data_IF_282319121605
#
_entry.id   IF_282319121605
#
_cell.length_a   1.000
_cell.length_b   1.000
_cell.length_c   1.000
_cell.angle_alpha   90.00
_cell.angle_beta   90.00
_cell.angle_gamma   90.00
#
_symmetry.space_group_name_H-M   'P 1'
#
loop_
_entity.id
_entity.type
_entity.pdbx_description
1 polymer ?
#
# COMPACT_ATOMS: atom_id res chain seq x y z
N UNK A 1 23.94 7.75 -38.56
CA UNK A 1 23.21 8.08 -37.27
C UNK A 1 21.89 7.77 -36.53
N UNK A 2 21.06 6.49 -37.36
CA UNK A 2 20.08 6.36 -37.08
C UNK A 2 20.04 4.87 -35.97
N UNK A 3 21.08 4.21 -35.74
CA UNK A 3 21.15 3.45 -34.22
C UNK A 3 21.29 3.86 -33.30
N UNK A 4 21.40 5.34 -32.63
CA UNK A 4 21.84 6.13 -31.47
C UNK A 4 20.60 6.70 -31.50
N UNK A 5 19.91 7.20 -32.21
CA UNK A 5 18.18 7.37 -32.05
C UNK A 5 17.76 5.92 -31.57
N UNK A 6 17.57 4.79 -32.03
CA UNK A 6 16.96 3.84 -31.12
C UNK A 6 17.01 3.20 -30.30
N UNK A 7 18.48 3.39 -30.09
CA UNK A 7 18.90 3.34 -28.47
C UNK A 7 18.46 4.61 -27.66
N UNK A 8 18.79 5.48 -27.70
CA UNK A 8 17.93 6.80 -26.95
C UNK A 8 16.82 6.15 -26.54
N UNK A 9 15.23 5.88 -27.96
CA UNK A 9 14.24 5.31 -27.41
C UNK A 9 14.31 3.95 -26.60
N UNK A 10 14.81 3.20 -27.00
CA UNK A 10 14.72 1.82 -25.77
C UNK A 10 15.03 2.42 -24.45
N UNK A 11 15.90 3.33 -24.12
CA UNK A 11 16.72 3.37 -22.93
C UNK A 11 15.29 4.63 -22.41
N UNK A 12 14.67 5.57 -22.99
CA UNK A 12 13.65 5.78 -22.29
C UNK A 12 12.62 5.87 -22.37
N UNK A 13 12.06 4.30 -22.97
CA UNK A 13 10.77 3.60 -22.95
C UNK A 13 11.04 2.73 -21.84
N UNK A 14 12.52 2.32 -21.48
CA UNK A 14 12.52 1.28 -20.49
C UNK A 14 12.85 2.27 -19.17
N UNK A 15 12.84 3.27 -18.83
CA UNK A 15 12.75 4.50 -17.67
C UNK A 15 11.19 4.66 -17.30
N UNK A 16 10.49 4.11 -18.14
CA UNK A 16 8.80 4.46 -17.36
C UNK A 16 8.36 2.99 -16.77
N UNK A 17 8.81 2.03 -16.86
CA UNK A 17 8.41 1.00 -15.66
C UNK A 17 9.20 1.09 -15.06
N UNK A 18 9.82 1.18 -14.28
CA UNK A 18 10.90 1.69 -13.00
C UNK A 18 10.05 1.82 -11.78
N UNK A 19 8.54 2.62 -12.12
CA UNK A 19 7.44 3.09 -11.08
C UNK A 19 6.77 2.21 -10.88
N UNK A 20 7.18 0.92 -10.60
CA UNK A 20 5.77 -0.05 -10.13
C UNK A 20 5.26 0.47 -8.35
N UNK A 21 4.33 0.41 -8.25
CA UNK A 21 3.27 0.93 -7.34
C UNK A 21 3.34 -0.16 -6.40
N UNK A 22 4.61 -0.28 -5.05
CA UNK A 22 4.95 -1.20 -4.35
C UNK A 22 4.15 -1.14 -2.85
N UNK A 23 3.11 -1.53 -2.29
CA UNK A 23 2.10 -1.62 -1.44
C UNK A 23 3.28 -2.68 -0.39
N UNK A 24 3.03 -2.20 1.24
CA UNK A 24 3.70 -3.44 1.94
C UNK A 24 2.88 -4.86 2.12
N UNK A 25 3.89 -5.90 1.50
CA UNK A 25 3.53 -7.34 1.47
C UNK A 25 4.33 -8.58 1.82
N UNK A 26 4.08 -9.04 2.91
CA UNK A 26 4.87 -10.47 3.22
C UNK A 26 5.53 -11.31 2.26
N UNK A 27 4.98 -11.31 1.14
CA UNK A 27 5.12 -12.17 -0.09
C UNK A 27 5.80 -11.68 -1.61
N UNK A 28 6.45 -10.79 -1.29
CA UNK A 28 6.87 -10.47 -2.25
C UNK A 28 6.10 -9.63 -3.53
N UNK A 29 6.39 -9.61 -4.73
CA UNK A 29 5.88 -8.46 -5.46
C UNK A 29 5.38 -9.83 -6.64
N UNK A 30 3.67 -9.84 -6.80
CA UNK A 30 2.99 -10.57 -7.36
C UNK A 30 1.85 -9.41 -8.62
N UNK A 31 1.43 -9.93 -9.75
CA UNK A 31 0.52 -9.30 -10.30
C UNK A 31 -1.05 -8.91 -9.63
N UNK A 32 -1.15 -10.22 -8.81
CA UNK A 32 -2.17 -10.25 -7.83
C UNK A 32 -1.62 -10.22 -6.54
N UNK A 33 -2.33 -9.11 -4.98
CA UNK A 33 -1.87 -9.39 -4.13
C UNK A 33 -3.12 -9.17 -3.36
N UNK A 34 -2.97 -10.07 -2.52
CA UNK A 34 -4.61 -9.87 -1.50
C UNK A 34 -3.68 -10.51 -0.08
N UNK A 35 -2.95 -9.77 0.48
CA UNK A 35 -2.32 -9.99 1.63
C UNK A 35 -2.34 -9.40 2.60
N UNK A 36 -1.92 -9.99 3.68
CA UNK A 36 -2.22 -9.29 5.19
C UNK A 36 -1.20 -9.58 6.18
N UNK A 37 -0.37 -8.37 6.76
CA UNK A 37 0.53 -8.44 7.61
C UNK A 37 0.39 -7.50 8.95
N UNK A 38 1.14 -7.53 9.94
CA UNK A 38 1.28 -7.20 11.48
C UNK A 38 2.09 -5.84 10.73
N UNK A 39 1.88 -4.79 11.08
CA UNK A 39 2.96 -3.73 11.71
C UNK A 39 3.76 -3.29 12.82
N UNK A 40 2.54 -3.50 13.89
CA UNK A 40 3.12 -3.68 14.92
C UNK A 40 1.80 -4.24 16.10
N UNK A 41 2.31 -4.69 17.17
CA UNK A 41 1.40 -5.41 18.43
C UNK A 41 1.63 -4.98 19.76
N UNK A 42 0.86 -4.88 20.56
CA UNK A 42 1.06 -4.48 21.88
C UNK A 42 0.37 -5.93 22.71
N UNK A 43 0.67 -5.72 24.03
CA UNK A 43 -0.11 -6.62 25.33
C UNK A 43 -2.07 -5.88 25.42
N UNK A 44 -2.14 -4.75 25.16
CA UNK A 44 -3.46 -4.64 25.39
C UNK A 44 -4.44 -5.26 24.51
N UNK A 45 -6.22 -5.48 25.03
CA UNK A 45 -6.91 -5.67 24.28
C UNK A 45 -7.53 -5.15 23.30
N UNK A 46 -8.18 -5.85 22.47
CA UNK A 46 -9.24 -4.91 21.68
C UNK A 46 -10.28 -4.98 21.84
N UNK A 47 -10.87 -3.95 21.73
CA UNK A 47 -12.70 -3.58 21.59
C UNK A 47 -13.25 -3.11 20.78
N UNK A 48 -12.72 -2.57 19.98
CA UNK A 48 -12.59 -1.71 18.51
C UNK A 48 -11.78 -1.68 17.52
N UNK A 49 -12.44 -1.69 16.22
CA UNK A 49 -11.31 -1.51 15.16
C UNK A 49 -11.76 -0.20 14.21
N UNK A 50 -10.60 0.08 13.65
CA UNK A 50 -10.53 1.19 12.70
C UNK A 50 -9.98 1.12 11.41
N UNK A 51 -10.27 1.92 10.21
CA UNK A 51 -9.49 1.48 9.34
C UNK A 51 -9.55 2.34 8.56
N UNK A 52 -7.95 2.54 7.96
CA UNK A 52 -7.81 3.89 7.06
C UNK A 52 -7.09 3.48 5.38
N UNK A 53 -7.21 4.17 4.00
CA UNK A 53 -6.71 3.49 3.39
C UNK A 53 -6.15 4.66 2.03
N UNK A 54 -4.96 3.76 1.36
CA UNK A 54 -4.64 4.73 0.37
C UNK A 54 -4.52 3.90 -0.49
N UNK A 55 -4.84 4.30 -2.00
CA UNK A 55 -4.59 3.80 -3.03
C UNK A 55 -3.97 4.20 -4.21
N UNK A 56 -3.46 3.66 -4.93
CA UNK A 56 -2.69 3.97 -6.39
C UNK A 56 -3.91 3.46 -7.72
N UNK A 57 -3.66 4.05 -8.87
CA UNK A 57 -4.60 3.88 -9.73
C UNK A 57 -3.59 4.37 -11.04
N UNK A 58 -3.66 3.17 -11.92
CA UNK A 58 -2.43 2.82 -13.28
C UNK A 58 -1.10 3.50 -12.71
N UNK A 59 -0.62 2.72 -11.31
CA UNK A 59 0.53 3.27 -10.79
C UNK A 59 1.35 4.67 -11.15
N UNK A 60 -0.12 5.44 -11.41
CA UNK A 60 0.29 7.41 -11.48
C UNK A 60 -0.27 8.41 -10.55
N UNK A 61 -1.30 7.51 -9.84
CA UNK A 61 -2.53 8.44 -9.48
C UNK A 61 -2.62 7.84 -7.76
N UNK A 62 -1.95 8.63 -7.05
CA UNK A 62 -2.04 8.07 -5.73
C UNK A 62 -2.60 8.89 -4.43
N UNK A 63 -3.89 8.56 -4.41
CA UNK A 63 -4.69 9.32 -3.26
C UNK A 63 -5.07 8.53 -1.73
N UNK A 64 -5.56 9.14 -0.64
CA UNK A 64 -5.84 8.76 0.60
C UNK A 64 -5.01 8.94 1.88
N UNK A 65 -5.38 8.12 2.57
CA UNK A 65 -4.96 8.26 3.80
C UNK A 65 -4.80 7.23 4.69
N UNK A 66 -3.77 6.59 4.64
CA UNK A 66 -3.52 4.84 5.49
C UNK A 66 -2.74 5.27 6.97
N UNK A 67 -3.04 6.60 7.59
CA UNK A 67 -2.08 6.65 8.47
C UNK A 67 -2.73 6.13 10.11
N UNK A 68 -1.89 5.58 11.29
CA UNK A 68 -2.73 4.99 12.13
C UNK A 68 -3.24 5.89 12.49
N UNK A 69 -3.35 7.39 12.93
CA UNK A 69 -4.41 8.51 13.01
C UNK A 69 -5.63 8.22 12.80
N UNK A 70 -5.44 8.29 11.13
CA UNK A 70 -6.69 8.69 10.57
C UNK A 70 -7.68 7.19 10.70
N UNK A 71 -6.86 5.97 11.45
CA UNK A 71 -7.35 4.69 11.38
C UNK A 71 -7.87 4.62 12.75
N UNK A 72 -7.33 5.52 13.38
CA UNK A 72 -7.68 5.68 14.87
C UNK A 72 -9.15 6.29 15.28
N UNK A 73 -9.23 7.48 14.52
CA UNK A 73 -9.95 8.50 14.41
C UNK A 73 -11.36 7.48 13.86
N UNK A 74 -11.12 7.07 12.68
CA UNK A 74 -12.49 6.09 12.06
C UNK A 74 -12.92 5.09 13.26
N UNK A 75 -12.07 4.44 13.87
CA UNK A 75 -12.77 3.98 15.20
C UNK A 75 -12.77 4.05 16.47
N UNK A 76 -12.93 5.04 17.27
CA UNK A 76 -12.80 6.14 17.93
C UNK A 76 -11.96 5.50 19.30
N UNK A 77 -10.31 5.08 18.90
CA UNK A 77 -9.86 4.27 19.31
C UNK A 77 -8.26 5.36 19.73
N UNK A 78 -8.67 5.08 21.42
CA UNK A 78 -7.59 6.10 22.14
C UNK A 78 -5.93 5.26 22.63
N UNK A 79 -6.49 4.06 22.77
CA UNK A 79 -5.14 2.96 23.01
C UNK A 79 -5.15 2.00 21.66
N UNK A 80 -3.79 1.60 21.67
CA UNK A 80 -3.46 0.56 20.51
C UNK A 80 -3.26 -0.21 21.00
N UNK A 81 -4.26 -1.59 20.55
CA UNK A 81 -3.65 -3.02 20.53
C UNK A 81 -2.46 -3.76 19.93
N UNK A 82 -3.00 -3.37 18.15
CA UNK A 82 -2.61 -4.11 17.22
C UNK A 82 -2.68 -2.88 15.91
N UNK A 83 -1.68 -3.10 15.11
CA UNK A 83 -2.13 -2.58 13.75
C UNK A 83 -1.61 -3.70 12.88
N UNK A 84 -2.42 -3.73 11.74
CA UNK A 84 -2.04 -4.47 10.41
C UNK A 84 -2.22 -3.92 9.44
N UNK A 85 -1.38 -4.12 8.35
CA UNK A 85 -1.99 -3.58 6.86
C UNK A 85 -2.14 -4.94 6.01
N UNK A 86 -3.67 -4.14 5.54
CA UNK A 86 -4.08 -5.12 4.35
C UNK A 86 -3.49 -4.51 2.74
N UNK A 87 -3.12 -5.13 1.55
CA UNK A 87 -3.01 -4.36 0.66
C UNK A 87 -3.51 -5.71 -0.40
N UNK A 88 -4.30 -5.28 -1.31
CA UNK A 88 -5.07 -5.25 -2.17
C UNK A 88 -4.88 -5.30 -3.37
N UNK A 89 -4.85 -5.69 -4.53
CA UNK A 89 -4.78 -4.90 -5.92
C UNK A 89 -4.03 -6.12 -6.67
N UNK A 90 -4.33 -5.32 -8.17
CA UNK A 90 -3.67 -5.88 -9.28
C UNK A 90 -3.21 -5.15 -10.41
N UNK A 91 -1.97 -5.58 -9.87
CA UNK A 91 -0.57 -4.26 -10.49
C UNK A 91 -0.31 -4.87 -11.89
N UNK A 92 0.07 -3.28 -12.89
CA UNK A 92 0.45 -2.37 -12.19
C UNK A 92 -1.12 -0.97 -12.57
N UNK A 93 -2.13 -1.83 -13.11
CA UNK A 93 -3.22 -1.24 -13.13
C UNK A 93 -4.70 -0.61 -11.23
N UNK A 94 -3.49 -1.54 -10.56
CA UNK A 94 -4.53 -0.26 -9.01
C UNK A 94 -4.51 -1.84 -8.07
N UNK A 95 -3.47 -0.54 -7.07
CA UNK A 95 -3.49 -1.32 -5.65
C UNK A 95 -4.01 -0.27 -4.62
N UNK A 96 -4.29 -0.77 -3.37
CA UNK A 96 -4.81 -0.32 -2.26
C UNK A 96 -4.52 -0.85 -1.18
N UNK A 97 -4.03 -0.23 -0.26
CA UNK A 97 -3.17 -0.32 1.20
C UNK A 97 -3.93 -0.18 2.13
N UNK A 98 -4.46 -0.66 2.87
CA UNK A 98 -4.99 -0.10 4.06
C UNK A 98 -4.19 -0.44 5.46
N UNK A 99 -4.36 0.67 6.56
CA UNK A 99 -3.99 0.45 7.72
C UNK A 99 -5.27 0.15 9.11
N UNK A 100 -5.27 -0.87 9.29
CA UNK A 100 -6.24 -1.61 10.33
C UNK A 100 -5.59 -1.32 11.76
N UNK A 101 -6.40 -0.87 12.18
CA UNK A 101 -5.95 -0.72 13.93
C UNK A 101 -6.83 -1.10 14.69
N UNK A 102 -6.46 -1.67 15.75
CA UNK A 102 -7.42 -2.63 16.40
C UNK A 102 -6.99 -1.72 18.17
N UNK A 103 -8.24 -1.53 19.33
CA UNK A 103 -7.50 -0.88 20.18
C UNK A 103 -9.08 -1.10 21.39
N UNK A 104 -9.12 0.45 22.06
CA UNK A 104 -9.98 0.76 22.63
C UNK A 104 -10.14 2.55 22.59
#
# INVERSE_FOLDING_TARGET
MTNKKHIFSIIFIGSLLTGCATGPSPTGIGLYTDVKGPITATSLPATKTGKACAQTVLGIVNTGDASIDSAKKAGDISLVSSVDYETTGSYPFYGKTCVVVRGQ
#
